data_IF_811619100618
#
_entry.id   IF_811619100618
#
_cell.length_a   1.000
_cell.length_b   1.000
_cell.length_c   1.000
_cell.angle_alpha   90.00
_cell.angle_beta   90.00
_cell.angle_gamma   90.00
#
_symmetry.space_group_name_H-M   'P 1'
#
loop_
_entity.id
_entity.type
_entity.pdbx_description
1 polymer ?
#
# COMPACT_ATOMS: atom_id res chain seq x y z
N UNK A 1 12.12 5.53 25.54
CA UNK A 1 12.11 6.81 24.54
C UNK A 1 10.41 7.45 23.88
N UNK A 2 9.92 8.21 23.88
CA UNK A 2 9.27 8.79 23.06
C UNK A 2 8.86 8.36 21.90
N UNK A 3 7.72 8.33 21.02
CA UNK A 3 7.68 7.37 19.27
C UNK A 3 7.21 9.35 18.78
N UNK A 4 8.29 9.99 17.89
CA UNK A 4 8.15 10.82 17.12
C UNK A 4 7.98 10.83 15.92
N UNK A 5 6.63 11.81 15.07
CA UNK A 5 5.97 11.55 13.72
C UNK A 5 7.26 12.21 13.08
N UNK A 6 7.39 11.66 11.79
CA UNK A 6 8.03 12.07 10.66
C UNK A 6 7.13 12.20 9.64
N UNK A 7 7.03 12.67 8.63
CA UNK A 7 6.46 12.89 7.49
C UNK A 7 7.15 12.68 6.27
N UNK A 8 7.46 11.82 5.08
CA UNK A 8 7.89 11.56 4.51
C UNK A 8 7.90 12.50 3.74
N UNK A 9 9.53 13.14 3.44
CA UNK A 9 9.40 14.49 2.50
C UNK A 9 9.26 13.90 0.90
N UNK A 10 9.47 13.02 0.26
CA UNK A 10 9.01 12.48 -1.06
C UNK A 10 8.05 13.17 -1.36
N UNK A 11 6.93 12.34 -0.36
CA UNK A 11 5.11 13.22 -0.93
C UNK A 11 4.78 14.20 -0.39
N UNK A 12 4.55 15.50 -0.41
CA UNK A 12 4.48 16.12 0.28
C UNK A 12 2.89 16.62 -0.01
N UNK A 13 2.17 16.08 -1.50
CA UNK A 13 1.09 16.46 -2.15
C UNK A 13 0.11 15.80 -2.01
N UNK A 14 -1.23 16.10 -2.02
CA UNK A 14 -2.06 15.11 -1.91
C UNK A 14 -1.97 14.37 -3.09
N UNK A 15 -2.22 14.32 -4.32
CA UNK A 15 -2.06 13.58 -5.02
C UNK A 15 -0.79 12.62 -5.48
N UNK A 16 -0.77 11.39 -5.37
CA UNK A 16 0.75 10.41 -5.74
C UNK A 16 0.19 9.65 -7.09
N UNK A 17 1.32 9.95 -7.88
CA UNK A 17 1.64 9.40 -8.71
C UNK A 17 1.65 7.86 -8.87
N UNK A 18 1.35 6.76 -9.62
CA UNK A 18 1.68 5.65 -9.36
C UNK A 18 3.12 5.73 -9.22
N UNK A 19 3.32 5.72 -10.80
CA UNK A 19 4.90 5.99 -11.45
C UNK A 19 5.73 6.46 -10.14
N UNK A 20 5.62 7.31 -9.76
CA UNK A 20 6.37 7.67 -8.38
C UNK A 20 6.26 7.27 -7.20
N UNK A 21 5.34 6.58 -6.89
CA UNK A 21 5.68 5.79 -5.58
C UNK A 21 6.74 4.35 -6.46
N UNK A 22 5.85 3.59 -7.32
CA UNK A 22 6.35 2.51 -7.40
C UNK A 22 8.27 2.68 -7.45
N UNK A 23 8.93 3.46 -8.63
CA UNK A 23 10.13 4.04 -8.47
C UNK A 23 10.55 4.33 -7.03
N UNK A 24 10.22 4.62 -6.19
CA UNK A 24 10.60 5.13 -4.38
C UNK A 24 10.67 3.70 -4.07
N UNK A 25 9.48 3.08 -4.14
CA UNK A 25 9.43 1.74 -3.26
C UNK A 25 10.49 0.96 -3.63
N UNK A 26 10.53 0.71 -5.05
CA UNK A 26 11.87 -0.25 -5.76
C UNK A 26 13.35 0.35 -5.20
N UNK A 27 13.62 1.68 -4.91
CA UNK A 27 14.87 1.94 -4.64
C UNK A 27 15.20 2.17 -3.26
N UNK A 28 13.59 2.45 -2.91
CA UNK A 28 14.32 2.32 -1.15
C UNK A 28 13.69 1.02 0.01
N UNK A 29 13.18 0.39 -1.00
CA UNK A 29 12.46 -0.79 -0.03
C UNK A 29 12.29 -1.97 -1.34
N UNK A 30 13.26 -2.15 -2.11
CA UNK A 30 13.39 -3.22 -2.79
C UNK A 30 13.32 -4.82 -2.91
N UNK A 31 13.91 -5.26 -1.33
CA UNK A 31 14.01 -6.28 -0.66
C UNK A 31 12.93 -6.92 0.15
N UNK A 32 11.84 -5.90 0.50
CA UNK A 32 10.90 -6.40 0.75
C UNK A 32 9.38 -5.94 -0.14
N UNK A 33 9.64 -5.06 -1.05
CA UNK A 33 8.41 -5.41 -1.84
C UNK A 33 8.37 -6.49 -2.68
N UNK A 34 7.02 -7.09 -3.31
CA UNK A 34 6.95 -7.68 -3.75
C UNK A 34 5.53 -7.86 -4.83
N UNK A 35 5.57 -8.13 -6.28
CA UNK A 35 4.59 -8.01 -7.27
C UNK A 35 3.82 -9.04 -6.74
N UNK A 36 2.38 -8.52 -6.63
CA UNK A 36 1.00 -9.72 -6.32
C UNK A 36 0.30 -9.73 -7.27
N UNK A 37 0.54 -8.99 -8.29
CA UNK A 37 -0.31 -8.88 -9.22
C UNK A 37 -0.61 -7.58 -10.32
N UNK A 38 -1.08 -7.10 -11.06
CA UNK A 38 -1.49 -6.02 -12.17
C UNK A 38 -3.08 -5.27 -12.09
N UNK A 39 -2.71 -4.26 -12.49
CA UNK A 39 -4.07 -3.47 -12.60
C UNK A 39 -4.77 -3.50 -13.99
N UNK A 40 -5.78 -3.24 -14.46
CA UNK A 40 -6.73 -3.83 -15.95
C UNK A 40 -5.89 -3.06 -17.22
N UNK A 41 -5.18 -2.01 -16.64
CA UNK A 41 -4.01 -1.17 -17.53
C UNK A 41 -2.56 -1.88 -17.65
N UNK A 42 -2.48 -2.81 -16.53
CA UNK A 42 -1.17 -3.53 -16.15
C UNK A 42 -0.13 -2.59 -15.22
N UNK A 43 -0.70 -1.72 -14.68
CA UNK A 43 0.25 -0.85 -13.68
C UNK A 43 0.41 -1.85 -12.98
N UNK A 44 1.55 -1.88 -11.82
CA UNK A 44 2.16 -2.97 -10.57
C UNK A 44 1.23 -2.62 -9.40
N UNK A 45 0.73 -3.48 -8.79
CA UNK A 45 0.24 -3.87 -7.39
C UNK A 45 1.62 -4.48 -6.47
N UNK A 46 2.11 -3.43 -5.43
CA UNK A 46 2.99 -4.15 -4.51
C UNK A 46 2.47 -4.63 -3.62
N UNK A 47 2.76 -5.29 -2.85
CA UNK A 47 2.70 -5.93 -1.01
C UNK A 47 4.25 -5.53 -0.76
N UNK A 48 4.36 -4.59 0.17
CA UNK A 48 5.27 -4.52 0.70
C UNK A 48 5.00 -5.41 2.31
N UNK A 49 6.54 -5.89 3.07
CA UNK A 49 6.45 -6.97 3.92
C UNK A 49 7.73 -6.45 4.75
N UNK A 50 7.64 -6.23 5.79
CA UNK A 50 8.82 -6.47 6.80
C UNK A 50 8.26 -6.59 8.58
N UNK A 51 9.44 -7.47 8.92
CA UNK A 51 9.54 -7.93 10.04
C UNK A 51 8.93 -9.22 10.09
N UNK A 52 9.19 -10.12 11.06
CA UNK A 52 9.03 -11.48 11.11
C UNK A 52 8.45 -12.08 11.84
N UNK A 53 7.81 -10.94 13.26
CA UNK A 53 6.66 -11.16 14.08
C UNK A 53 5.89 -11.74 14.06
N UNK A 54 4.87 -12.90 14.86
CA UNK A 54 3.73 -13.47 14.98
C UNK A 54 2.78 -12.73 14.63
N UNK A 55 3.10 -11.56 14.96
CA UNK A 55 1.35 -10.75 14.95
C UNK A 55 1.50 -9.66 13.78
N UNK A 56 0.89 -10.53 12.59
CA UNK A 56 0.85 -10.01 11.46
C UNK A 56 -0.49 -9.08 11.23
N UNK A 57 -0.10 -7.67 10.29
CA UNK A 57 -0.94 -6.54 10.02
C UNK A 57 -0.96 -6.46 8.80
N UNK A 58 -1.55 -7.09 7.96
CA UNK A 58 -2.42 -6.44 6.59
C UNK A 58 -2.80 -4.82 6.54
N UNK A 59 -2.12 -4.09 5.98
CA UNK A 59 -3.16 -3.06 5.51
C UNK A 59 -2.96 -2.26 3.88
N UNK A 60 -4.10 -1.86 3.39
CA UNK A 60 -3.98 -1.55 2.08
C UNK A 60 -5.01 0.27 1.83
N UNK A 61 -4.41 0.80 0.89
CA UNK A 61 -4.85 2.25 0.89
C UNK A 61 -4.84 1.98 -0.87
N UNK A 62 -5.63 3.26 -0.84
CA UNK A 62 -5.90 3.50 -2.78
C UNK A 62 -6.93 2.46 -3.67
N UNK A 63 -7.88 1.66 -2.53
CA UNK A 63 -9.07 1.66 -3.20
C UNK A 63 -9.89 1.84 -3.85
N UNK A 64 -9.98 3.09 -3.35
CA UNK A 64 -10.30 4.67 -4.57
C UNK A 64 -9.20 5.17 -4.72
N UNK A 65 -9.11 5.38 -5.73
CA UNK A 65 -7.31 5.90 -6.34
C UNK A 65 -6.99 7.35 -6.15
N UNK A 66 -8.57 8.01 -5.70
CA UNK A 66 -8.36 9.63 -5.38
C UNK A 66 -7.91 9.77 -4.06
N UNK A 67 -8.12 8.40 -3.25
CA UNK A 67 -8.15 8.65 -1.73
C UNK A 67 -6.84 8.43 -1.26
N UNK A 68 -5.71 9.11 -1.31
CA UNK A 68 -4.27 9.46 -1.12
C UNK A 68 -3.63 9.06 0.36
N UNK A 69 -4.80 10.04 1.18
CA UNK A 69 -4.73 10.09 2.94
C UNK A 69 -3.80 8.86 3.92
N UNK A 70 -4.49 7.57 3.40
CA UNK A 70 -3.59 6.31 3.98
C UNK A 70 -2.35 6.44 3.38
N UNK A 71 -2.47 6.05 2.25
CA UNK A 71 -0.49 5.92 1.67
C UNK A 71 0.19 6.64 2.10
N UNK A 72 -0.14 8.07 1.83
CA UNK A 72 0.49 8.77 2.86
C UNK A 72 1.02 8.88 4.17
N UNK A 73 0.24 8.53 5.27
CA UNK A 73 0.01 7.65 6.63
C UNK A 73 0.57 6.44 6.70
N UNK A 74 0.71 5.67 5.96
CA UNK A 74 1.90 4.20 5.95
C UNK A 74 3.01 5.09 5.44
N UNK A 75 3.45 6.08 4.06
CA UNK A 75 4.93 5.80 4.32
C UNK A 75 5.35 6.94 5.10
N UNK A 76 4.04 7.67 6.38
CA UNK A 76 4.98 8.61 7.39
C UNK A 76 5.12 7.40 8.38
N UNK A 77 4.31 6.68 9.04
CA UNK A 77 4.85 5.60 9.64
C UNK A 77 6.08 4.52 9.56
N UNK A 78 6.07 4.33 7.98
CA UNK A 78 7.50 3.46 7.78
C UNK A 78 8.58 4.19 8.22
N UNK A 79 8.72 5.56 7.61
CA UNK A 79 9.53 6.44 8.14
C UNK A 79 10.09 6.82 9.63
N UNK A 80 8.90 7.05 10.04
CA UNK A 80 8.79 7.37 11.87
C UNK A 80 9.53 6.08 12.61
N UNK A 81 8.66 4.61 12.17
CA UNK A 81 9.38 3.52 13.02
C UNK A 81 10.94 3.44 12.44
N UNK A 82 11.41 3.66 11.03
CA UNK A 82 12.47 3.80 10.96
C UNK A 82 13.25 4.60 11.72
N UNK A 83 13.13 6.11 12.14
CA UNK A 83 14.23 6.91 12.88
C UNK A 83 13.32 6.72 14.27
N UNK A 84 12.59 6.32 14.52
CA UNK A 84 12.36 6.09 15.84
C UNK A 84 12.58 4.25 16.12
N UNK A 85 14.24 3.34 16.46
CA UNK A 85 14.02 2.37 16.37
C UNK A 85 13.28 1.87 17.90
N UNK A 86 12.43 0.99 18.16
CA UNK A 86 12.05 0.19 18.87
C UNK A 86 12.29 -0.89 19.01
N UNK A 87 13.32 -1.56 20.07
CA UNK A 87 13.77 -2.96 20.70
C UNK A 87 12.66 -4.28 20.02
N UNK A 88 13.16 -5.08 19.50
CA UNK A 88 12.23 -6.38 19.08
C UNK A 88 10.92 -6.02 18.52
N UNK A 89 10.81 -4.84 17.93
CA UNK A 89 9.45 -4.51 16.69
C UNK A 89 9.03 -5.68 15.68
N UNK A 90 10.13 -5.38 15.17
CA UNK A 90 10.43 -6.46 13.67
C UNK A 90 10.01 -7.99 14.25
N UNK A 91 10.56 -8.06 15.33
CA UNK A 91 10.49 -9.74 15.93
C UNK A 91 9.25 -10.08 16.81
N UNK A 92 8.30 -9.51 16.62
CA UNK A 92 6.86 -9.14 17.04
C UNK A 92 5.67 -9.03 16.24
N UNK A 93 5.91 -7.76 15.65
CA UNK A 93 5.30 -7.65 14.20
C UNK A 93 5.84 -8.02 13.19
N UNK A 94 4.67 -8.30 12.00
CA UNK A 94 4.88 -7.83 10.47
C UNK A 94 3.97 -7.36 10.19
N UNK A 95 4.25 -6.10 9.44
CA UNK A 95 3.83 -5.52 8.40
C UNK A 95 3.53 -6.22 6.82
N UNK A 96 2.23 -5.98 6.47
CA UNK A 96 2.28 -5.79 5.10
C UNK A 96 1.22 -5.10 4.49
N UNK A 97 2.16 -3.90 3.64
CA UNK A 97 1.40 -3.40 3.05
C UNK A 97 0.68 -2.90 1.71
N UNK A 98 -0.45 -2.64 0.91
CA UNK A 98 -0.59 -2.38 0.10
C UNK A 98 -0.91 -0.62 -0.29
N UNK A 99 0.25 -0.44 -0.64
CA UNK A 99 0.24 1.08 -0.53
C UNK A 99 -1.04 1.55 -1.98
N UNK A 100 -0.77 1.17 -2.43
CA UNK A 100 -1.95 1.51 -3.79
C UNK A 100 -2.63 0.30 -4.41
N UNK A 101 -3.71 0.19 -4.09
CA UNK A 101 -4.59 -1.01 -4.65
C UNK A 101 -5.10 -0.81 -6.04
N UNK A 102 -5.38 0.62 -6.36
CA UNK A 102 -6.04 0.58 -7.88
C UNK A 102 -5.36 2.07 -8.60
N UNK A 103 -4.04 1.73 -8.99
CA UNK A 103 -3.19 2.71 -9.96
C UNK A 103 -3.41 3.23 -10.86
N UNK A 104 -4.46 2.55 -11.94
CA UNK A 104 -5.29 3.13 -12.90
C UNK A 104 -6.20 4.14 -12.50
N UNK A 105 -6.55 4.07 -11.60
CA UNK A 105 -7.67 4.94 -10.48
C UNK A 105 -6.79 6.26 -9.95
N UNK A 106 -5.85 5.79 -9.36
CA UNK A 106 -5.09 6.88 -9.14
C UNK A 106 -4.33 7.60 -10.11
N UNK A 107 -3.80 7.26 -11.36
CA UNK A 107 -3.35 7.83 -12.40
C UNK A 107 -4.22 8.84 -12.84
N UNK A 108 -6.03 8.94 -13.34
CA UNK A 108 -6.56 9.81 -13.26
C UNK A 108 -7.34 10.56 -12.65
N UNK A 109 -7.15 10.30 -11.02
CA UNK A 109 -7.60 10.99 -9.86
C UNK A 109 -8.80 10.51 -9.83
N UNK A 110 -8.99 9.16 -9.91
CA UNK A 110 -10.60 8.97 -9.54
C UNK A 110 -10.77 7.70 -8.50
N UNK A 111 -12.55 7.98 -8.02
CA UNK A 111 -12.65 7.29 -7.09
C UNK A 111 -12.81 5.37 -7.40
N UNK A 112 -13.20 5.13 -9.07
CA UNK A 112 -13.39 3.87 -9.42
C UNK A 112 -11.75 3.65 -9.70
N UNK A 113 -11.59 1.91 -10.18
CA UNK A 113 -10.87 1.43 -11.35
C UNK A 113 -11.22 1.96 -12.20
N UNK A 114 -10.50 1.62 -13.50
CA UNK A 114 -10.53 1.75 -14.74
C UNK A 114 -11.85 1.29 -15.73
N UNK A 115 -12.42 0.25 -15.16
CA UNK A 115 -14.14 -0.37 -15.03
C UNK A 115 -15.07 0.15 -14.84
N UNK A 116 -14.74 1.40 -14.10
CA UNK A 116 -15.77 1.80 -13.44
C UNK A 116 -16.11 1.33 -12.45
N UNK A 117 -15.57 0.54 -11.74
CA UNK A 117 -16.33 -0.73 -10.83
C UNK A 117 -15.64 0.33 -9.35
N UNK A 118 -16.58 0.28 -8.54
CA UNK A 118 -16.36 0.72 -7.19
C UNK A 118 -15.47 -0.23 -6.18
N UNK A 119 -14.39 -0.43 -5.98
CA UNK A 119 -13.67 -2.11 -5.70
C UNK A 119 -14.73 -2.16 -4.18
N UNK A 120 -14.65 -1.28 -3.46
CA UNK A 120 -14.95 -1.28 -2.31
C UNK A 120 -17.06 -1.59 -2.27
N UNK A 121 -17.43 -1.35 -3.62
CA UNK A 121 -18.31 -2.44 -3.35
C UNK A 121 -18.62 -3.82 -3.99
N UNK A 122 -17.52 -4.57 -4.37
CA UNK A 122 -17.06 -5.68 -5.08
C UNK A 122 -16.38 -6.58 -4.50
N UNK A 123 -16.42 -6.46 -3.06
CA UNK A 123 -16.11 -8.11 -1.86
C UNK A 123 -16.33 -9.50 -2.11
N UNK A 124 -18.16 -9.34 -3.07
CA UNK A 124 -18.76 -10.61 -2.99
C UNK A 124 -18.48 -10.88 -4.49
N UNK A 125 -18.95 -10.32 -5.33
CA UNK A 125 -18.77 -9.88 -7.28
C UNK A 125 -17.08 -10.55 -7.31
N UNK A 126 -16.65 -9.84 -7.19
CA UNK A 126 -14.95 -10.43 -7.32
C UNK A 126 -14.88 -9.94 -8.80
N UNK A 127 -15.60 -8.82 -9.66
CA UNK A 127 -15.45 -8.23 -11.21
C UNK A 127 -14.47 -7.88 -11.39
N UNK A 128 -14.01 -6.67 -10.45
CA UNK A 128 -12.53 -6.01 -10.23
C UNK A 128 -11.32 -7.45 -9.63
N UNK A 129 -9.99 -7.19 -10.78
CA UNK A 129 -8.86 -7.99 -10.36
C UNK A 129 -8.27 -7.55 -9.31
N UNK A 130 -8.15 -5.74 -8.58
CA UNK A 130 -7.85 -5.22 -7.44
C UNK A 130 -8.80 -5.76 -6.35
N UNK A 131 -9.79 -6.61 -6.37
CA UNK A 131 -11.08 -7.05 -5.77
C UNK A 131 -9.84 -9.17 -5.22
N UNK A 132 -9.52 -9.39 -6.05
CA UNK A 132 -9.26 -10.17 -6.37
C UNK A 132 -8.04 -10.74 -5.64
N UNK A 133 -6.88 -9.58 -5.79
CA UNK A 133 -5.73 -9.37 -5.01
C UNK A 133 -5.96 -9.38 -4.12
N UNK A 134 -6.53 -8.08 -3.17
CA UNK A 134 -6.77 -7.85 -2.12
C UNK A 134 -7.23 -9.12 -0.84
N UNK A 135 -8.45 -9.81 -1.52
CA UNK A 135 -8.65 -11.07 -1.02
C UNK A 135 -7.49 -11.96 -0.90
N UNK A 136 -6.91 -12.64 -2.10
CA UNK A 136 -5.61 -13.31 -2.14
C UNK A 136 -5.03 -12.91 -1.07
N UNK A 137 -4.64 -11.45 -0.62
CA UNK A 137 -3.74 -11.44 0.33
C UNK A 137 -4.26 -11.76 1.62
N UNK A 138 -5.53 -10.59 1.87
CA UNK A 138 -6.12 -11.33 3.08
C UNK A 138 -6.19 -12.40 3.79
N UNK A 139 -6.74 -13.41 3.03
CA UNK A 139 -7.15 -14.38 3.03
C UNK A 139 -6.29 -16.18 2.96
N UNK A 140 -4.62 -15.57 2.63
CA UNK A 140 -3.74 -16.68 2.29
C UNK A 140 -2.96 -16.60 3.79
N UNK A 141 -3.14 -16.30 4.72
CA UNK A 141 -2.31 -16.63 5.97
C UNK A 141 -2.99 -16.93 7.01
#
# INVERSE_FOLDING_TARGET
MLFKYFKNVNFQNRYISPKKLFSYLEENYGAEIQEIGKSTLGKLIYLFSKGNGKTSVLAWSQMHGNESNATLAMLDLLISLEKNPVADFWDKIRLDFIFMLNPDGSEIWTRRNILEIDINRDFLKESSIEMKILKKQAFSK
#
